data_IF_899424209381
#
_entry.id   IF_899424209381
#
_cell.length_a   1.000
_cell.length_b   1.000
_cell.length_c   1.000
_cell.angle_alpha   90.00
_cell.angle_beta   90.00
_cell.angle_gamma   90.00
#
_symmetry.space_group_name_H-M   'P 1'
#
loop_
_entity.id
_entity.type
_entity.pdbx_description
1 polymer ?
#
# COMPACT_ATOMS: atom_id res chain seq x y z
N UNK A 1 7.82 -4.47 16.58
CA UNK A 1 7.42 -3.60 15.37
C UNK A 1 7.45 -4.05 14.36
N UNK A 2 5.74 -4.36 13.77
CA UNK A 2 5.02 -5.17 12.97
C UNK A 2 4.78 -4.39 11.95
N UNK A 3 4.59 -5.49 10.75
CA UNK A 3 4.03 -5.05 9.54
C UNK A 3 2.68 -5.37 9.13
N UNK A 4 2.22 -4.82 8.33
CA UNK A 4 0.75 -5.02 8.21
C UNK A 4 0.53 -6.44 7.83
N UNK A 5 1.30 -6.53 6.59
CA UNK A 5 0.94 -8.45 6.98
C UNK A 5 0.80 -9.08 7.97
N UNK A 6 1.28 -8.53 9.24
CA UNK A 6 1.08 -9.33 10.96
C UNK A 6 0.11 -8.84 11.18
N UNK A 7 -0.62 -8.27 11.25
CA UNK A 7 -2.15 -7.15 11.26
C UNK A 7 -2.96 -8.10 10.74
N UNK A 8 -2.66 -8.15 9.00
CA UNK A 8 -3.66 -9.50 8.71
C UNK A 8 -3.61 -11.01 9.22
N UNK A 9 -2.26 -11.16 9.64
CA UNK A 9 -2.39 -12.42 9.74
C UNK A 9 -2.90 -12.88 11.52
N UNK A 10 -2.82 -11.62 12.43
CA UNK A 10 -3.38 -12.01 13.92
C UNK A 10 -4.74 -11.82 13.73
N UNK A 11 -5.79 -10.82 13.01
CA UNK A 11 -6.64 -10.70 12.74
C UNK A 11 -7.44 -11.94 12.20
N UNK A 12 -6.53 -12.58 11.17
CA UNK A 12 -7.35 -13.75 10.59
C UNK A 12 -6.89 -15.19 12.07
N UNK A 13 -5.91 -15.44 12.23
CA UNK A 13 -5.68 -15.67 13.45
C UNK A 13 -4.63 -15.68 14.35
N UNK A 14 -4.92 -15.33 15.99
CA UNK A 14 -3.70 -15.46 16.64
C UNK A 14 -2.84 -16.22 16.70
N UNK A 15 -3.22 -17.41 16.95
CA UNK A 15 -2.18 -18.51 17.09
C UNK A 15 -1.05 -18.91 16.04
N UNK A 16 -1.32 -18.57 14.93
CA UNK A 16 -0.82 -18.67 13.93
C UNK A 16 0.03 -17.64 13.57
N UNK A 17 -0.09 -15.80 14.04
CA UNK A 17 0.84 -14.75 14.02
C UNK A 17 1.68 -15.64 15.12
N UNK A 18 1.38 -15.72 16.61
CA UNK A 18 2.49 -15.88 17.25
C UNK A 18 3.07 -17.20 17.21
N UNK A 19 3.16 -17.93 16.50
CA UNK A 19 4.02 -19.51 15.80
C UNK A 19 4.61 -18.87 14.74
N UNK A 20 4.48 -17.77 13.73
CA UNK A 20 5.28 -17.04 13.05
C UNK A 20 5.97 -16.39 13.48
N UNK A 21 5.76 -15.31 14.22
CA UNK A 21 6.79 -14.34 15.36
C UNK A 21 8.29 -15.07 15.49
N UNK A 22 7.74 -16.47 16.14
CA UNK A 22 8.84 -17.36 17.07
C UNK A 22 9.62 -17.59 15.81
N UNK A 23 9.28 -18.07 14.60
CA UNK A 23 9.79 -18.96 13.75
C UNK A 23 11.19 -18.23 13.10
N UNK A 24 12.74 -18.74 13.40
CA UNK A 24 13.71 -18.07 13.12
C UNK A 24 14.15 -17.68 11.87
N UNK A 25 13.55 -17.91 10.61
CA UNK A 25 13.32 -17.86 9.13
C UNK A 25 12.06 -17.18 8.42
N UNK A 26 11.82 -16.21 8.13
CA UNK A 26 10.76 -16.16 7.08
C UNK A 26 11.02 -16.92 5.57
N UNK A 27 9.89 -17.33 4.75
CA UNK A 27 10.42 -18.21 4.08
C UNK A 27 10.64 -16.79 2.83
N UNK A 28 11.67 -17.47 1.79
CA UNK A 28 11.55 -16.35 0.59
C UNK A 28 10.16 -16.73 0.09
N UNK A 29 9.77 -15.45 -0.64
CA UNK A 29 8.73 -15.17 -1.38
C UNK A 29 9.58 -14.98 -2.74
N UNK A 30 8.77 -16.15 -3.71
CA UNK A 30 8.91 -15.78 -5.21
C UNK A 30 8.66 -14.77 -5.97
N UNK A 31 7.44 -14.23 -5.42
CA UNK A 31 6.83 -12.83 -6.13
C UNK A 31 7.31 -11.25 -6.13
N UNK A 32 8.54 -11.46 -5.07
CA UNK A 32 9.27 -9.90 -5.31
C UNK A 32 9.50 -9.14 -6.56
N UNK A 33 9.70 -10.48 -7.71
CA UNK A 33 10.48 -9.82 -8.99
C UNK A 33 9.16 -8.98 -9.88
N UNK A 34 8.33 -9.75 -9.70
CA UNK A 34 7.35 -9.24 -10.26
C UNK A 34 6.13 -7.90 -9.66
N UNK A 35 6.60 -7.78 -8.55
CA UNK A 35 6.11 -6.64 -7.90
C UNK A 35 6.94 -5.45 -8.41
N UNK A 36 8.43 -6.03 -8.31
CA UNK A 36 9.34 -4.60 -9.29
C UNK A 36 8.61 -4.45 -10.38
N UNK A 37 8.79 -5.35 -10.90
CA UNK A 37 8.35 -4.86 -12.36
C UNK A 37 7.34 -4.18 -13.20
N UNK A 38 6.17 -4.40 -12.11
CA UNK A 38 4.69 -3.79 -12.38
C UNK A 38 4.38 -2.88 -11.81
N UNK A 39 5.70 -2.16 -10.50
CA UNK A 39 6.01 -1.11 -9.99
C UNK A 39 6.71 0.12 -11.15
N UNK A 40 7.69 -0.42 -11.36
CA UNK A 40 8.45 -0.10 -12.85
C UNK A 40 7.08 0.20 -13.97
N UNK A 41 6.84 0.00 -14.24
CA UNK A 41 5.30 -0.17 -15.24
C UNK A 41 4.22 0.87 -14.93
N UNK A 42 3.86 0.90 -13.70
CA UNK A 42 3.20 1.84 -12.64
C UNK A 42 3.82 3.30 -12.69
N UNK A 43 5.12 3.35 -12.39
CA UNK A 43 5.83 4.56 -12.46
C UNK A 43 5.35 4.94 -13.83
N UNK A 44 5.91 4.62 -14.78
CA UNK A 44 5.31 5.28 -16.72
C UNK A 44 4.29 5.97 -16.45
N UNK A 45 3.45 4.63 -16.01
CA UNK A 45 1.68 5.51 -16.44
C UNK A 45 1.09 6.38 -15.55
N UNK A 46 1.89 6.57 -14.23
CA UNK A 46 1.59 7.60 -13.35
C UNK A 46 2.66 8.90 -13.95
N UNK A 47 4.07 9.09 -14.84
CA UNK A 47 5.06 10.07 -15.05
C UNK A 47 5.57 10.39 -14.30
N UNK A 48 5.81 9.39 -13.23
CA UNK A 48 6.73 9.13 -11.99
C UNK A 48 8.11 10.38 -12.40
N UNK A 49 8.67 11.05 -11.96
CA UNK A 49 9.73 11.74 -12.27
C UNK A 49 10.28 12.47 -10.72
N UNK A 50 11.49 12.83 -10.72
CA UNK A 50 12.05 12.92 -9.57
C UNK A 50 11.53 12.38 -7.57
N UNK A 51 12.06 11.29 -8.19
CA UNK A 51 10.84 10.23 -6.83
C UNK A 51 12.19 9.76 -6.07
N UNK A 52 11.99 10.07 -4.88
CA UNK A 52 12.33 8.88 -3.97
C UNK A 52 12.16 7.46 -4.22
N UNK A 53 12.97 6.30 -3.56
CA UNK A 53 12.82 4.88 -4.52
C UNK A 53 13.06 4.22 -2.73
N UNK A 54 11.94 3.64 -1.97
CA UNK A 54 12.34 3.46 -0.60
C UNK A 54 12.67 1.56 -1.02
N UNK A 55 13.73 1.10 -0.20
CA UNK A 55 14.44 -0.43 -0.45
C UNK A 55 14.13 -1.48 0.97
N UNK A 56 14.09 -2.32 0.45
CA UNK A 56 14.15 -3.23 1.51
C UNK A 56 15.15 -2.79 2.87
N UNK A 57 14.66 -2.73 4.00
CA UNK A 57 15.55 -2.08 5.44
C UNK A 57 15.78 -0.91 5.71
N UNK A 58 15.22 -0.09 4.20
CA UNK A 58 15.11 1.09 4.78
C UNK A 58 14.93 1.76 5.94
N UNK A 59 15.45 2.90 7.04
CA UNK A 59 15.08 3.34 7.75
C UNK A 59 13.90 4.51 7.51
N UNK A 60 12.95 4.32 8.44
CA UNK A 60 11.32 5.29 7.99
C UNK A 60 11.64 6.45 8.32
N UNK A 61 13.01 7.02 8.75
CA UNK A 61 13.10 8.84 8.60
C UNK A 61 14.15 9.25 7.18
N UNK A 62 14.14 8.02 6.32
CA UNK A 62 14.56 8.56 5.02
C UNK A 62 13.53 8.74 4.41
N UNK A 63 12.28 8.21 4.45
CA UNK A 63 11.21 8.40 3.95
C UNK A 63 10.75 9.85 4.48
N UNK A 64 10.44 10.32 5.60
CA UNK A 64 10.15 11.24 6.27
C UNK A 64 11.05 12.51 5.61
N UNK A 65 12.27 12.41 5.58
CA UNK A 65 13.14 12.98 4.80
C UNK A 65 12.93 13.21 3.46
N UNK A 66 12.66 12.23 2.54
CA UNK A 66 12.22 12.34 1.51
C UNK A 66 10.71 12.89 1.40
N UNK A 67 9.79 13.29 2.02
CA UNK A 67 9.14 14.13 2.22
C UNK A 67 9.33 15.76 1.69
N UNK A 68 10.29 16.01 2.35
CA UNK A 68 10.44 17.28 1.83
C UNK A 68 11.47 17.53 0.49
N UNK A 69 11.70 16.64 -0.09
CA UNK A 69 12.89 16.91 -0.93
C UNK A 69 12.25 16.54 -2.36
N UNK A 70 11.25 15.66 -2.48
CA UNK A 70 11.31 14.81 -3.88
C UNK A 70 9.23 15.30 -3.64
N UNK A 71 9.14 14.95 -5.12
CA UNK A 71 7.53 15.10 -5.44
C UNK A 71 6.96 13.98 -5.58
N UNK A 72 7.42 12.87 -5.91
CA UNK A 72 6.82 11.37 -5.56
C UNK A 72 7.90 10.44 -4.38
N UNK A 73 6.92 9.78 -3.96
CA UNK A 73 7.65 8.04 -2.92
C UNK A 73 7.21 7.45 -3.41
N UNK A 74 7.81 6.51 -3.74
CA UNK A 74 7.77 5.33 -4.40
C UNK A 74 8.46 4.09 -3.25
N UNK A 75 7.11 3.43 -3.25
CA UNK A 75 8.14 2.21 -1.84
C UNK A 75 8.37 2.78 -1.04
N UNK A 76 8.50 4.11 -0.33
CA UNK A 76 8.76 4.37 0.81
C UNK A 76 8.36 3.84 2.40
N UNK A 77 8.77 4.06 2.77
CA UNK A 77 8.53 3.04 4.40
C UNK A 77 8.15 4.00 5.51
N UNK A 78 7.18 3.87 6.19
CA UNK A 78 6.83 4.77 7.35
C UNK A 78 6.35 3.90 8.56
N UNK A 79 7.18 4.07 9.61
CA UNK A 79 6.69 3.70 10.90
C UNK A 79 5.85 4.70 11.45
N UNK A 80 5.12 4.25 12.33
CA UNK A 80 3.90 5.05 13.17
C UNK A 80 3.51 4.15 14.49
N UNK A 81 3.62 4.45 15.78
CA UNK A 81 3.78 3.53 17.00
C UNK A 81 4.41 2.50 16.75
N UNK A 82 3.62 1.15 16.86
CA UNK A 82 4.80 -0.01 15.93
C UNK A 82 4.79 -1.01 15.10
N UNK A 83 3.34 0.17 13.87
CA UNK A 83 3.27 -0.49 12.84
C UNK A 83 3.95 -0.21 11.61
N UNK A 84 4.69 -0.87 10.74
CA UNK A 84 5.40 -0.59 9.52
C UNK A 84 4.63 -0.74 8.45
N UNK A 85 4.83 0.25 7.62
CA UNK A 85 4.12 0.01 6.21
C UNK A 85 5.00 0.40 5.05
N UNK A 86 4.52 -0.37 4.13
CA UNK A 86 5.05 0.23 2.61
C UNK A 86 4.01 1.24 2.19
N UNK A 87 4.61 2.45 1.74
CA UNK A 87 3.42 3.27 1.13
C UNK A 87 3.64 2.97 -0.19
N UNK A 88 2.94 2.31 -1.36
CA UNK A 88 3.31 2.02 -2.92
C UNK A 88 3.40 3.09 -3.51
N UNK A 89 2.84 4.69 -3.96
CA UNK A 89 3.12 5.50 -4.24
C UNK A 89 2.69 6.82 -3.85
N UNK A 90 2.83 7.89 -3.39
CA UNK A 90 2.57 9.19 -2.38
C UNK A 90 3.15 10.43 -3.71
N UNK A 91 1.95 11.01 -4.03
CA UNK A 91 2.43 12.37 -5.18
C UNK A 91 2.40 13.48 -4.68
N UNK A 92 3.04 14.33 -4.14
CA UNK A 92 2.72 15.89 -3.34
C UNK A 92 1.99 16.60 -4.40
N UNK A 93 1.23 17.12 -3.79
CA UNK A 93 -0.10 17.77 -4.01
C UNK A 93 -0.41 19.04 -3.28
N UNK A 94 -0.71 20.06 -4.11
CA UNK A 94 -0.66 21.89 -3.49
C UNK A 94 -1.42 21.42 -1.58
N UNK A 95 -2.49 20.64 -1.65
CA UNK A 95 -2.93 20.71 -0.48
C UNK A 95 -2.73 19.34 0.70
N UNK A 96 -1.99 19.02 -0.04
CA UNK A 96 -1.27 17.53 1.21
C UNK A 96 -0.42 16.23 -0.08
N UNK A 97 -0.82 15.15 0.21
CA UNK A 97 -0.37 13.78 -0.71
C UNK A 97 -1.41 13.02 -1.28
N UNK A 98 -1.13 13.25 -2.45
CA UNK A 98 -2.24 12.05 -3.29
C UNK A 98 -1.24 10.29 -3.30
N UNK A 99 -2.13 9.68 -2.22
CA UNK A 99 -2.03 8.20 -2.39
C UNK A 99 -2.69 7.06 -3.61
N UNK A 100 -1.78 6.65 -3.97
CA UNK A 100 -2.48 5.11 -5.21
C UNK A 100 -1.67 4.02 -4.59
N UNK A 101 -2.65 2.83 -5.28
CA UNK A 101 -2.62 1.67 -4.58
C UNK A 101 -1.77 0.60 -5.27
N UNK A 102 -1.21 0.26 -6.06
CA UNK A 102 -1.23 -1.00 -6.88
C UNK A 102 -1.46 -1.91 -6.75
N UNK A 103 -2.94 -2.50 -7.31
CA UNK A 103 -3.55 -3.32 -7.15
C UNK A 103 -3.16 -4.20 -8.32
N UNK A 104 -2.44 -5.64 -8.09
CA UNK A 104 -2.18 -6.46 -9.37
C UNK A 104 -3.40 -7.95 -9.87
N UNK A 105 -4.45 -6.89 -10.49
CA UNK A 105 -5.64 -7.54 -10.61
C UNK A 105 -6.48 -6.59 -11.39
N UNK A 106 -7.51 -7.01 -11.40
CA UNK A 106 -8.94 -6.22 -12.03
C UNK A 106 -10.05 -5.75 -10.96
N UNK A 107 -10.18 -6.31 -9.75
CA UNK A 107 -10.99 -5.90 -8.61
C UNK A 107 -10.07 -6.18 -7.40
N UNK A 108 -10.21 -5.02 -6.42
CA UNK A 108 -9.81 -5.36 -5.14
C UNK A 108 -10.82 -6.04 -4.02
N UNK A 109 -10.40 -7.08 -3.50
CA UNK A 109 -11.25 -7.86 -2.60
C UNK A 109 -11.47 -6.80 -1.15
N UNK A 110 -12.36 -7.17 -0.60
CA UNK A 110 -12.59 -7.47 0.64
C UNK A 110 -11.44 -7.02 1.51
N UNK A 111 -11.11 -8.50 1.94
CA UNK A 111 -9.68 -8.57 2.52
C UNK A 111 -8.54 -7.39 2.31
N UNK A 112 -8.30 -7.22 1.16
CA UNK A 112 -7.30 -5.75 0.63
C UNK A 112 -7.68 -4.45 1.58
N UNK A 113 -9.26 -4.48 2.13
CA UNK A 113 -9.82 -2.78 2.47
C UNK A 113 -8.82 -2.90 3.44
N UNK A 114 -8.54 -3.89 4.56
CA UNK A 114 -7.50 -3.67 6.08
C UNK A 114 -6.31 -3.43 6.06
N UNK A 115 -5.27 -3.85 4.97
CA UNK A 115 -4.13 -2.66 4.00
C UNK A 115 -4.48 -2.04 3.98
N UNK A 116 -4.91 -0.87 2.78
CA UNK A 116 -5.55 0.43 2.52
C UNK A 116 -5.80 1.28 3.82
N UNK A 117 -6.37 0.71 5.02
CA UNK A 117 -7.05 1.54 6.23
C UNK A 117 -5.33 1.63 6.91
N UNK A 118 -5.05 0.57 7.07
CA UNK A 118 -3.90 0.52 8.22
C UNK A 118 -2.15 1.53 7.47
N UNK A 119 -2.71 1.51 5.94
CA UNK A 119 -1.27 2.45 5.33
C UNK A 119 -2.10 3.89 5.49
N UNK A 120 -3.34 4.26 5.69
CA UNK A 120 -3.90 5.50 5.89
C UNK A 120 -3.88 5.74 7.11
N UNK A 121 -3.92 5.00 8.06
CA UNK A 121 -3.98 5.36 9.41
C UNK A 121 -2.42 5.24 10.34
N UNK A 122 -1.44 4.62 9.71
CA UNK A 122 -0.11 5.73 9.53
C UNK A 122 0.69 6.55 9.25
N UNK A 123 -0.06 6.73 8.36
CA UNK A 123 0.40 8.17 7.31
C UNK A 123 0.03 9.09 7.96
N UNK A 124 -1.46 9.18 8.58
CA UNK A 124 -2.26 10.11 8.84
C UNK A 124 -1.42 10.24 10.63
N UNK A 125 -1.04 9.63 11.46
CA UNK A 125 -0.53 9.36 12.49
C UNK A 125 0.81 10.17 12.31
N UNK A 126 1.57 9.64 11.60
CA UNK A 126 2.81 10.89 11.01
C UNK A 126 2.46 11.81 10.99
N UNK A 127 1.35 12.70 10.79
CA UNK A 127 0.50 13.98 10.23
C UNK A 127 0.98 14.34 8.54
N UNK A 128 0.82 13.25 7.76
CA UNK A 128 0.89 13.38 6.39
C UNK A 128 -0.37 13.49 5.92
N UNK A 129 -0.82 14.67 5.91
CA UNK A 129 -2.20 14.60 5.04
C UNK A 129 -2.17 13.95 3.61
N UNK A 130 -3.59 13.14 4.00
CA UNK A 130 -4.20 12.65 2.11
C UNK A 130 -5.16 13.45 1.92
N UNK A 131 -4.64 13.89 1.01
CA UNK A 131 -5.47 14.53 -0.24
C UNK A 131 -6.58 13.60 -1.14
N UNK A 132 -6.18 12.90 -1.47
CA UNK A 132 -6.48 11.93 -2.52
C UNK A 132 -5.86 10.53 -2.23
N UNK A 133 -7.22 9.11 -2.65
CA UNK A 133 -6.73 7.79 -3.04
C UNK A 133 -6.96 7.54 -4.06
N UNK A 134 -6.05 7.05 -4.82
CA UNK A 134 -6.65 6.16 -5.98
C UNK A 134 -5.93 4.77 -5.96
N UNK A 135 -6.78 4.40 -6.54
CA UNK A 135 -6.28 2.54 -7.37
C UNK A 135 -5.55 2.59 -8.93
N UNK A 136 -4.79 1.85 -8.60
CA UNK A 136 -3.92 1.81 -9.69
C UNK A 136 -4.59 0.17 -10.25
N UNK A 137 -5.14 0.00 -11.44
CA UNK A 137 -5.90 -1.71 -11.81
C UNK A 137 -5.46 -1.68 -12.98
N UNK A 138 -5.27 -3.19 -13.44
CA UNK A 138 -4.90 -3.60 -14.83
C UNK A 138 -6.70 -2.91 -15.74
N UNK A 139 -6.18 -2.73 -16.53
CA UNK A 139 -7.12 -2.21 -18.03
C UNK A 139 -7.43 -3.41 -18.51
N UNK A 140 -8.93 -4.04 -18.22
CA UNK A 140 -9.52 -5.09 -18.69
C UNK A 140 -9.34 -5.59 -20.10
N UNK A 141 -9.59 -4.13 -20.89
CA UNK A 141 -9.54 -4.28 -22.06
C UNK A 141 -8.22 -4.37 -23.13
N UNK A 142 -6.94 -3.78 -22.04
CA UNK A 142 -6.02 -4.15 -22.71
C UNK A 142 -5.59 -5.01 -23.58
N UNK A 143 -4.95 -5.49 -24.61
CA UNK A 143 -4.99 -6.42 -25.63
C UNK A 143 -2.85 -5.76 -25.74
N UNK A 144 -2.53 -6.63 -25.29
CA UNK A 144 -0.69 -6.69 -25.86
C UNK A 144 -0.02 -6.49 -27.23
N UNK A 145 0.38 -5.41 -27.42
CA UNK A 145 0.17 -5.50 -29.06
C UNK A 145 1.86 -6.31 -29.36
N UNK A 146 3.19 -5.32 -29.93
CA UNK A 146 4.01 -6.13 -30.41
C UNK A 146 4.94 -5.66 -29.01
N UNK A 147 4.90 -4.41 -28.13
CA UNK A 147 5.26 -3.64 -26.96
C UNK A 147 4.29 -3.73 -25.94
N UNK A 148 4.31 -3.43 -24.35
CA UNK A 148 4.11 -3.89 -23.45
C UNK A 148 3.80 -2.30 -23.43
N UNK A 149 2.19 -1.46 -23.52
CA UNK A 149 1.96 -0.05 -23.07
C UNK A 149 1.53 0.00 -21.81
N UNK A 150 2.62 0.76 -20.91
CA UNK A 150 1.92 0.60 -19.38
C UNK A 150 1.01 1.96 -19.08
N UNK A 151 0.47 2.49 -20.63
CA UNK A 151 -0.28 3.63 -20.62
C UNK A 151 -1.67 3.38 -20.67
N UNK A 152 -1.91 2.13 -21.46
CA UNK A 152 -2.81 1.44 -22.00
C UNK A 152 -2.86 0.13 -21.13
N UNK A 153 -1.85 -0.49 -20.31
CA UNK A 153 -2.32 -1.35 -19.46
C UNK A 153 -2.98 -1.27 -18.24
N UNK A 154 -2.52 0.08 -17.71
CA UNK A 154 -2.74 0.74 -16.55
C UNK A 154 -4.61 1.21 -16.50
N UNK A 155 -5.04 1.40 -15.49
CA UNK A 155 -6.17 2.49 -15.75
C UNK A 155 -6.24 3.21 -13.70
N UNK A 156 -6.26 4.69 -13.48
CA UNK A 156 -6.28 5.14 -12.30
C UNK A 156 -7.52 5.34 -11.90
N UNK A 157 -7.89 4.93 -11.34
CA UNK A 157 -9.42 5.28 -10.85
C UNK A 157 -9.47 5.82 -9.30
N UNK A 158 -10.69 6.89 -8.66
CA UNK A 158 -11.18 6.93 -7.51
C UNK A 158 -11.94 6.31 -6.88
N UNK A 159 -12.42 4.79 -7.76
CA UNK A 159 -13.49 4.50 -7.23
C UNK A 159 -12.91 2.89 -7.44
N UNK A 160 -13.80 2.19 -6.44
CA UNK A 160 -13.65 0.69 -6.39
C UNK A 160 -14.67 0.21 -7.68
N UNK A 161 -14.23 -0.69 -8.28
CA UNK A 161 -15.03 -1.91 -9.30
C UNK A 161 -15.80 -3.08 -8.95
N UNK A 162 -16.86 -3.20 -9.59
CA UNK A 162 -17.66 -4.47 -9.35
C UNK A 162 -17.19 -5.74 -10.17
N UNK A 163 -17.78 -6.51 -10.22
CA UNK A 163 -17.34 -7.76 -10.89
C UNK A 163 -17.58 -7.33 -12.54
N UNK A 164 -18.78 -6.69 -12.68
CA UNK A 164 -19.26 -6.19 -13.89
C UNK A 164 -18.56 -4.82 -14.44
N UNK A 165 -17.77 -4.81 -13.85
CA UNK A 165 -17.06 -3.12 -14.14
C UNK A 165 -17.37 -2.21 -13.82
N UNK A 166 -18.51 -2.30 -13.04
CA UNK A 166 -19.25 -0.92 -12.96
C UNK A 166 -18.51 -0.17 -11.28
N UNK A 167 -18.00 1.49 -11.57
CA UNK A 167 -17.83 2.39 -10.38
C UNK A 167 -18.85 1.74 -9.10
N UNK A 168 -18.88 1.32 -7.99
CA UNK A 168 -19.36 1.24 -6.88
C UNK A 168 -19.28 2.90 -6.39
N UNK A 169 -18.03 2.44 -5.29
CA UNK A 169 -17.59 3.34 -3.91
C UNK A 169 -16.25 4.37 -4.03
N UNK A 170 -16.69 5.65 -3.87
CA UNK A 170 -15.42 6.17 -4.11
C UNK A 170 -13.95 5.41 -3.29
N UNK A 171 -12.68 5.39 -3.59
CA UNK A 171 -11.74 4.87 -2.62
C UNK A 171 -11.10 5.70 -1.57
N UNK A 172 -11.18 7.01 -1.49
CA UNK A 172 -10.58 7.59 -0.10
C UNK A 172 -11.92 7.53 1.12
N UNK A 173 -13.51 7.60 0.55
CA UNK A 173 -14.53 7.14 1.13
C UNK A 173 -14.62 5.68 1.66
N UNK A 174 -14.61 4.78 0.93
CA UNK A 174 -14.69 3.60 1.82
C UNK A 174 -13.44 3.19 2.51
N UNK A 175 -12.74 3.79 2.20
CA UNK A 175 -10.91 3.87 3.01
C UNK A 175 -11.31 4.66 4.48
N UNK A 176 -12.18 5.54 4.88
CA UNK A 176 -12.26 6.44 5.89
C UNK A 176 -13.22 5.77 6.55
N UNK A 177 -14.37 4.79 5.68
CA UNK A 177 -15.51 4.32 6.64
C UNK A 177 -15.52 3.21 6.86
N UNK A 178 -13.88 2.39 6.81
CA UNK A 178 -13.69 1.20 6.68
C UNK A 178 -12.45 1.65 8.03
N UNK A 179 -12.14 2.60 8.46
CA UNK A 179 -10.04 2.70 9.50
C UNK A 179 -11.35 2.32 10.75
N UNK A 180 -10.50 1.96 11.55
CA UNK A 180 -10.32 1.32 12.63
C UNK A 180 -9.02 2.02 13.56
N UNK A 181 -9.51 2.47 14.48
CA UNK A 181 -8.15 2.99 15.97
C UNK A 181 -7.44 1.13 15.82
N UNK A 182 -6.28 1.35 15.49
CA UNK A 182 -5.31 0.23 15.48
C UNK A 182 -3.92 -0.02 17.01
N UNK A 183 -4.59 1.08 18.28
CA UNK A 183 -3.77 0.96 18.82
C UNK A 183 -4.04 -0.39 20.29
N UNK A 184 -5.53 -0.65 20.04
CA UNK A 184 -6.37 -2.35 21.05
C UNK A 184 -5.31 -3.19 20.07
N UNK A 185 -5.17 -2.91 19.09
CA UNK A 185 -5.01 -4.34 17.79
C UNK A 185 -3.52 -4.57 18.08
N UNK A 186 -2.62 -3.52 18.01
CA UNK A 186 -1.34 -3.71 18.20
C UNK A 186 -0.89 -3.80 19.76
N UNK A 187 -1.11 -3.11 20.60
CA UNK A 187 -1.23 -3.85 21.98
C UNK A 187 -1.83 -5.16 22.96
N UNK A 188 -2.65 -5.77 21.67
CA UNK A 188 -2.82 -7.61 21.54
C UNK A 188 -1.93 -8.07 20.97
N UNK A 189 -1.73 -7.62 20.12
CA UNK A 189 -0.67 -8.52 19.21
C UNK A 189 0.71 -8.47 19.77
N UNK A 190 1.24 -7.26 20.79
CA UNK A 190 2.16 -7.36 21.69
C UNK A 190 2.46 -8.30 22.56
N UNK A 191 1.18 -8.47 23.35
CA UNK A 191 0.82 -9.07 24.73
C UNK A 191 1.16 -10.88 24.10
N UNK A 192 0.94 -11.37 22.68
CA UNK A 192 0.84 -12.35 22.33
C UNK A 192 2.09 -12.69 21.72
N UNK A 193 3.21 -11.86 21.72
CA UNK A 193 4.90 -12.10 21.30
C UNK A 193 5.55 -12.13 22.62
N UNK A 194 5.27 -12.13 23.57
CA UNK A 194 5.55 -12.34 24.84
C UNK A 194 5.75 -13.87 25.45
#
# INVERSE_FOLDING_TARGET
>A
MFHISDCKKYTRCPRLFANEMQAEKRKFQPFVRLDEEVSELACTKLGVTNHFLGKQGDDASLAMSALQEYDWLVKARFEYEQLRIKAPFLHRNQDGWDLYFLFVGLFPHADDMQLYCDTVWVLEGLDIRIKDIYMILFNKSYRRGKELDPHQLFVVSSSFYNDKNNPTVDVKEAIYDNMHDLHYLLEQMEKCNL
#
